data_IF_987759828501
#
_entry.id   IF_987759828501
#
_cell.length_a   1.000
_cell.length_b   1.000
_cell.length_c   1.000
_cell.angle_alpha   90.00
_cell.angle_beta   90.00
_cell.angle_gamma   90.00
#
_symmetry.space_group_name_H-M   'P 1'
#
loop_
_entity.id
_entity.type
_entity.pdbx_description
1 polymer ?
#
# COMPACT_ATOMS: atom_id res chain seq x y z
N UNK A 1 -12.49 -6.34 -15.02
CA UNK A 1 -11.34 -6.68 -14.73
C UNK A 1 -10.04 -5.86 -16.04
N UNK A 2 -9.13 -5.30 -14.83
CA UNK A 2 -7.79 -4.37 -16.14
C UNK A 2 -7.28 -5.03 -17.14
N UNK A 3 -7.26 -4.73 -18.26
CA UNK A 3 -6.34 -5.04 -19.42
C UNK A 3 -5.07 -5.16 -18.73
N UNK A 4 -4.39 -6.57 -19.50
CA UNK A 4 -3.29 -6.81 -18.57
C UNK A 4 -1.66 -5.90 -19.24
N UNK A 5 -2.02 -5.38 -20.26
CA UNK A 5 -1.22 -4.70 -20.81
C UNK A 5 -0.94 -3.34 -19.89
N UNK A 6 -2.15 -2.96 -19.21
CA UNK A 6 -2.28 -1.59 -18.14
C UNK A 6 -1.68 -2.06 -16.83
N UNK A 7 -1.83 -3.38 -16.57
CA UNK A 7 -1.00 -4.20 -15.24
C UNK A 7 0.17 -4.43 -14.95
N UNK A 8 1.07 -4.97 -16.57
CA UNK A 8 2.07 -4.68 -16.44
C UNK A 8 2.66 -3.19 -16.89
N UNK A 9 2.25 -2.46 -17.36
CA UNK A 9 2.67 -0.88 -17.21
C UNK A 9 2.43 0.12 -15.25
N UNK A 10 1.49 -0.81 -14.77
CA UNK A 10 1.64 -0.61 -13.64
C UNK A 10 2.65 -1.17 -12.60
N UNK A 11 2.90 -2.14 -12.99
CA UNK A 11 3.51 -3.08 -12.27
C UNK A 11 4.88 -2.35 -12.19
N UNK A 12 5.37 -1.89 -13.38
CA UNK A 12 6.97 -1.40 -13.97
C UNK A 12 6.71 0.02 -13.29
N UNK A 13 5.72 0.52 -12.40
CA UNK A 13 5.98 1.98 -12.35
C UNK A 13 6.29 1.72 -10.66
N UNK A 14 5.57 0.54 -10.01
CA UNK A 14 5.72 0.74 -8.49
C UNK A 14 7.15 -0.01 -8.36
N UNK A 15 7.08 0.69 -7.09
CA UNK A 15 9.06 0.34 -6.49
C UNK A 15 9.04 -0.75 -6.34
N UNK A 16 7.88 -1.62 -5.41
CA UNK A 16 7.67 -2.70 -5.10
C UNK A 16 7.63 -3.78 -6.22
N UNK A 17 7.10 -3.45 -7.48
CA UNK A 17 7.36 -4.19 -8.70
C UNK A 17 6.02 -5.23 -8.45
N UNK A 18 5.07 -5.33 -7.86
CA UNK A 18 4.03 -5.80 -7.97
C UNK A 18 2.88 -4.72 -7.97
N UNK A 19 1.42 -5.23 -8.17
CA UNK A 19 0.20 -4.51 -7.67
C UNK A 19 -0.17 -4.57 -6.01
N UNK A 20 -0.67 -3.92 -5.38
CA UNK A 20 -0.80 -4.37 -3.62
C UNK A 20 -1.73 -5.30 -4.14
N UNK A 21 -2.43 -5.95 -2.85
CA UNK A 21 -3.39 -6.82 -2.58
C UNK A 21 -4.06 -5.90 -1.60
N UNK A 22 -5.76 -5.88 -1.42
CA UNK A 22 -6.42 -5.41 0.24
C UNK A 22 -5.99 -5.72 1.63
N UNK A 23 -4.53 -6.77 1.58
CA UNK A 23 -4.16 -7.22 2.57
C UNK A 23 -2.85 -6.31 3.22
N UNK A 24 -2.55 -5.92 2.10
CA UNK A 24 -1.54 -4.69 2.05
C UNK A 24 -1.79 -3.52 3.40
N UNK A 25 -3.05 -3.51 2.59
CA UNK A 25 -3.92 -2.06 3.34
C UNK A 25 -4.08 -2.30 4.65
N UNK A 26 -5.44 -3.53 4.53
CA UNK A 26 -5.37 -3.93 5.75
C UNK A 26 -4.45 -4.45 6.97
N UNK A 27 -3.05 -4.91 6.51
CA UNK A 27 -2.20 -5.12 7.68
C UNK A 27 -1.79 -3.83 8.32
N UNK A 28 -1.80 -2.68 7.68
CA UNK A 28 -1.84 -1.47 8.01
C UNK A 28 -2.23 -0.83 9.28
N UNK A 29 -3.46 -1.19 8.59
CA UNK A 29 -4.89 -0.69 9.51
C UNK A 29 -4.69 -1.52 10.84
N UNK A 30 -4.55 -2.45 10.80
CA UNK A 30 -4.67 -3.55 11.46
C UNK A 30 -3.58 -2.84 12.98
N UNK A 31 -2.58 -2.57 12.47
CA UNK A 31 -1.16 -2.22 12.91
C UNK A 31 -1.55 -0.84 13.85
N UNK A 32 -2.13 -0.15 12.92
CA UNK A 32 -2.47 1.12 13.65
C UNK A 32 -3.80 1.34 14.72
N UNK A 33 -4.93 0.36 14.67
CA UNK A 33 -5.68 -0.08 15.23
C UNK A 33 -4.97 -0.86 16.81
N UNK A 34 -3.89 -1.37 16.70
CA UNK A 34 -3.27 -1.69 17.73
C UNK A 34 -2.80 -1.00 19.28
N UNK A 35 -2.39 -1.19 19.97
CA UNK A 35 -1.72 -0.45 21.25
C UNK A 35 -0.20 -0.40 20.98
N UNK A 36 0.60 -1.30 20.02
CA UNK A 36 1.87 -1.02 19.52
C UNK A 36 2.15 0.00 18.77
N UNK A 37 0.51 1.02 18.14
CA UNK A 37 0.78 2.18 17.55
C UNK A 37 0.51 3.07 18.28
N UNK A 38 -0.03 3.09 19.72
CA UNK A 38 -0.78 4.09 20.64
C UNK A 38 -0.60 5.44 20.69
N UNK A 39 1.12 5.68 20.03
CA UNK A 39 1.61 7.01 20.32
C UNK A 39 1.62 7.58 18.65
N UNK A 40 1.03 6.96 17.57
CA UNK A 40 1.11 7.09 16.45
C UNK A 40 -0.32 8.09 15.82
N UNK A 41 -0.22 9.66 15.83
CA UNK A 41 -1.75 10.26 15.98
C UNK A 41 -1.23 11.64 14.64
N UNK A 42 -2.08 11.96 13.63
CA UNK A 42 -2.08 12.79 13.06
C UNK A 42 -1.21 12.74 11.70
N UNK A 43 -1.08 11.70 11.21
CA UNK A 43 -0.13 11.11 10.24
C UNK A 43 -1.03 10.49 9.40
N UNK A 44 -0.29 10.87 7.76
CA UNK A 44 -1.17 10.16 6.62
C UNK A 44 0.62 8.97 6.14
N UNK A 45 -0.28 7.80 6.47
CA UNK A 45 0.30 6.21 5.59
C UNK A 45 0.20 6.13 4.13
N UNK A 46 0.98 6.05 3.87
CA UNK A 46 0.95 5.64 2.13
C UNK A 46 1.14 4.55 2.08
N UNK A 47 -0.05 3.89 1.67
CA UNK A 47 0.59 2.68 1.02
C UNK A 47 0.34 1.62 -0.20
N UNK A 48 1.30 2.44 -0.85
CA UNK A 48 1.33 2.21 -2.51
C UNK A 48 2.44 1.71 -3.10
N UNK A 49 3.12 0.59 -2.39
CA UNK A 49 4.06 -0.31 -2.76
C UNK A 49 5.24 0.86 -3.07
N UNK A 50 5.68 2.30 -2.86
CA UNK A 50 6.77 3.20 -2.83
C UNK A 50 5.79 4.02 -4.26
N UNK A 51 4.93 4.34 -4.67
CA UNK A 51 4.33 4.63 -6.46
C UNK A 51 4.64 6.08 -5.81
N UNK A 52 4.32 6.72 -5.06
CA UNK A 52 4.39 8.29 -5.07
C UNK A 52 5.67 8.98 -4.12
N UNK A 53 6.69 8.43 -4.69
CA UNK A 53 8.47 8.80 -3.71
C UNK A 53 8.69 8.15 -4.61
#
# INVERSE_FOLDING_TARGET
>A
VLPDKVKETMKAQIPAKRIGTPEDVANVVAFLCSDEAAYVTGEVIRVDGGLAI
#
